data_IF_572559929265
#
_entry.id   IF_572559929265
#
_cell.length_a   1.000
_cell.length_b   1.000
_cell.length_c   1.000
_cell.angle_alpha   90.00
_cell.angle_beta   90.00
_cell.angle_gamma   90.00
#
_symmetry.space_group_name_H-M   'P 1'
#
loop_
_entity.id
_entity.type
_entity.pdbx_description
1 polymer ?
#
# COMPACT_ATOMS: atom_id res chain seq x y z
N UNK A 1 -6.35 -4.61 19.33
CA UNK A 1 -5.02 -4.62 19.57
C UNK A 1 -4.99 -4.84 18.12
N UNK A 2 -4.10 -2.85 18.00
CA UNK A 2 -3.76 -2.36 17.44
C UNK A 2 -2.26 -2.45 16.78
N UNK A 3 -1.84 -2.56 15.66
CA UNK A 3 -1.01 -2.58 15.24
C UNK A 3 0.39 -2.83 15.16
N UNK A 4 0.51 -1.63 16.10
CA UNK A 4 1.42 -0.52 17.07
C UNK A 4 1.23 -0.93 18.59
N UNK A 5 1.05 -2.15 18.36
CA UNK A 5 1.09 -2.99 19.74
C UNK A 5 2.15 -4.16 19.62
N UNK A 6 2.08 -4.77 18.12
CA UNK A 6 3.66 -5.81 17.65
C UNK A 6 4.16 -5.34 16.50
N UNK A 7 4.14 -3.80 16.41
CA UNK A 7 5.31 -3.72 15.23
C UNK A 7 6.74 -4.21 15.37
N UNK A 8 7.28 -4.31 17.04
CA UNK A 8 8.30 -4.34 17.05
C UNK A 8 8.72 -6.32 17.23
N UNK A 9 7.58 -6.97 17.22
CA UNK A 9 7.36 -8.62 17.11
C UNK A 9 7.20 -8.31 15.36
N UNK A 10 6.63 -8.23 14.78
CA UNK A 10 7.24 -8.11 13.09
C UNK A 10 8.35 -7.88 12.90
N UNK A 11 9.09 -6.65 13.09
CA UNK A 11 10.16 -6.08 12.20
C UNK A 11 11.09 -7.42 13.15
N UNK A 12 10.85 -8.27 14.13
CA UNK A 12 12.28 -9.48 14.56
C UNK A 12 11.54 -10.60 13.61
N UNK A 13 10.77 -10.60 12.67
CA UNK A 13 10.80 -11.48 11.95
C UNK A 13 11.47 -11.14 10.58
N UNK A 14 12.55 -10.21 10.74
CA UNK A 14 13.48 -9.93 9.64
C UNK A 14 12.67 -10.15 7.60
N UNK A 15 11.50 -9.97 7.60
CA UNK A 15 10.75 -10.17 6.09
C UNK A 15 11.63 -9.00 5.35
N UNK A 16 12.40 -9.30 4.53
CA UNK A 16 12.97 -8.34 3.59
C UNK A 16 11.55 -7.50 2.79
N UNK A 17 10.37 -7.96 2.84
CA UNK A 17 9.01 -7.16 2.60
C UNK A 17 7.73 -7.90 2.67
N UNK A 18 7.12 -7.02 3.71
CA UNK A 18 5.84 -7.00 4.31
C UNK A 18 4.77 -6.42 3.57
N UNK A 19 3.67 -6.92 3.66
CA UNK A 19 2.14 -6.63 2.75
C UNK A 19 1.54 -6.70 4.42
N UNK A 20 0.64 -5.28 4.09
CA UNK A 20 -0.28 -5.48 5.42
C UNK A 20 -2.11 -4.56 4.41
N UNK A 21 -2.54 -4.88 5.14
CA UNK A 21 -4.51 -4.23 5.21
C UNK A 21 -4.41 -2.55 5.35
N UNK A 22 -5.04 -1.91 4.21
CA UNK A 22 -4.32 -0.46 4.96
C UNK A 22 -5.55 0.49 3.73
N UNK A 23 -5.89 0.08 2.91
CA UNK A 23 -7.00 0.47 1.73
C UNK A 23 -8.74 0.86 2.56
N UNK A 24 -9.08 0.64 3.36
CA UNK A 24 -9.48 0.88 4.58
C UNK A 24 -9.58 1.47 5.65
N UNK A 25 -8.45 1.32 6.32
CA UNK A 25 -8.27 2.18 7.22
C UNK A 25 -7.41 3.55 6.87
N UNK A 26 -8.02 4.29 5.52
CA UNK A 26 -7.08 5.55 5.16
C UNK A 26 -5.69 5.50 5.58
N UNK A 27 -5.17 4.53 5.77
CA UNK A 27 -3.29 4.65 5.87
C UNK A 27 -3.56 5.29 7.36
N UNK A 28 -4.09 5.23 8.25
CA UNK A 28 -4.23 5.36 10.09
C UNK A 28 -3.02 4.09 10.41
N UNK A 29 -2.94 3.07 9.87
CA UNK A 29 -1.80 2.21 10.10
C UNK A 29 -0.46 2.72 9.67
N UNK A 30 -0.30 3.58 9.15
CA UNK A 30 1.25 4.29 8.54
C UNK A 30 1.83 5.19 9.55
N UNK A 31 0.43 5.94 10.32
CA UNK A 31 1.19 6.60 11.61
C UNK A 31 2.14 5.84 13.11
N UNK A 32 1.48 4.42 12.77
CA UNK A 32 2.82 3.56 13.48
C UNK A 32 4.17 3.65 12.62
N UNK A 33 4.35 3.79 11.64
CA UNK A 33 5.80 3.82 10.95
C UNK A 33 6.38 5.46 11.05
N UNK A 34 5.47 6.22 11.24
CA UNK A 34 6.32 7.72 11.72
C UNK A 34 7.13 7.55 13.15
N UNK A 35 6.41 6.29 14.10
CA UNK A 35 7.12 6.56 15.19
C UNK A 35 8.03 5.62 15.63
N UNK A 36 7.55 4.47 14.77
CA UNK A 36 8.56 3.04 14.48
C UNK A 36 9.07 3.46 12.93
N UNK A 37 10.65 3.45 13.17
CA UNK A 37 10.90 3.47 12.24
C UNK A 37 11.76 2.29 11.12
N UNK A 38 10.68 1.33 10.75
CA UNK A 38 10.87 0.41 9.98
C UNK A 38 11.67 -0.37 9.16
N UNK A 39 12.72 -0.64 9.54
CA UNK A 39 14.20 -0.92 8.54
C UNK A 39 13.69 -1.64 7.10
N UNK A 40 12.66 -2.28 6.73
CA UNK A 40 12.39 -2.60 5.32
C UNK A 40 11.81 -2.42 4.61
N UNK A 41 11.24 -2.97 3.68
CA UNK A 41 10.12 -2.75 2.67
C UNK A 41 8.61 -2.64 3.00
N UNK A 42 7.52 -2.38 2.72
CA UNK A 42 6.54 -2.18 2.87
C UNK A 42 5.30 -2.61 2.13
N UNK A 43 4.63 -2.98 2.04
CA UNK A 43 3.34 -3.26 0.67
C UNK A 43 1.72 -2.75 1.25
N UNK A 44 1.57 -0.95 1.56
CA UNK A 44 0.25 -0.73 2.27
C UNK A 44 -0.37 -1.29 0.88
N UNK A 45 -1.77 -2.10 1.64
CA UNK A 45 -2.53 -2.49 0.44
C UNK A 45 -3.53 -0.95 -0.04
N UNK A 46 -3.59 -0.55 -1.25
CA UNK A 46 -4.39 0.19 -2.38
C UNK A 46 -5.34 -0.12 -2.90
N UNK A 47 -5.79 -1.30 -2.86
CA UNK A 47 -7.16 -2.09 -3.51
C UNK A 47 -8.09 -2.75 -2.44
N UNK A 48 -9.26 -2.06 -1.98
CA UNK A 48 -9.99 -3.15 -0.76
C UNK A 48 -10.75 -4.27 -1.83
N UNK A 49 -10.09 -5.09 -1.43
CA UNK A 49 -10.63 -6.22 -2.10
C UNK A 49 -11.71 -7.04 -1.84
N UNK A 50 -12.68 -6.37 -0.57
CA UNK A 50 -13.54 -6.48 -0.13
C UNK A 50 -14.72 -6.13 -0.86
N UNK A 51 -14.66 -5.18 -1.31
CA UNK A 51 -15.20 -4.52 -2.61
C UNK A 51 -15.15 -4.93 -3.88
N UNK A 52 -16.86 -5.09 -4.23
CA UNK A 52 -17.02 -4.76 -6.04
C UNK A 52 -16.64 -3.72 -6.43
N UNK A 53 -16.10 -2.55 -6.19
CA UNK A 53 -15.75 -1.60 -6.71
C UNK A 53 -14.89 -1.44 -7.63
N UNK A 54 -14.77 -0.83 -8.72
CA UNK A 54 -13.45 -0.30 -9.46
C UNK A 54 -12.90 0.91 -8.82
N UNK A 55 -11.54 0.47 -8.12
CA UNK A 55 -11.32 1.52 -7.56
C UNK A 55 -9.75 2.62 -8.56
N UNK A 56 -11.00 4.01 -8.32
CA UNK A 56 -10.46 4.53 -9.55
C UNK A 56 -8.60 4.93 -9.38
N UNK A 57 -8.02 4.92 -10.43
CA UNK A 57 -6.34 4.87 -10.53
C UNK A 57 -6.03 6.48 -9.82
N UNK A 58 -6.75 7.90 -9.80
CA UNK A 58 -6.77 8.48 -8.80
C UNK A 58 -6.66 8.14 -7.27
N UNK A 59 -7.49 7.85 -6.71
CA UNK A 59 -7.69 7.14 -5.46
C UNK A 59 -6.45 6.56 -5.17
N UNK A 60 -5.73 5.72 -5.60
CA UNK A 60 -4.63 4.22 -5.03
C UNK A 60 -3.49 5.95 -5.15
N UNK A 61 -3.36 6.87 -6.17
CA UNK A 61 -2.10 7.56 -5.93
C UNK A 61 -2.46 8.73 -4.84
N UNK A 62 -3.59 8.93 -4.57
CA UNK A 62 -3.51 9.77 -3.11
C UNK A 62 -3.15 8.74 -1.86
N UNK A 63 -4.07 7.69 -1.90
CA UNK A 63 -3.10 6.61 -0.81
C UNK A 63 -1.58 6.59 -1.26
N UNK A 64 -0.88 6.44 -2.69
CA UNK A 64 0.39 6.05 -2.56
C UNK A 64 1.20 7.42 -1.91
N UNK A 65 0.58 8.64 -2.56
CA UNK A 65 1.24 9.63 -1.64
C UNK A 65 1.14 10.26 -0.38
N UNK A 66 0.11 9.73 0.51
CA UNK A 66 0.35 9.48 2.05
C UNK A 66 1.08 8.57 2.56
N UNK A 67 1.41 7.25 1.80
CA UNK A 67 2.18 6.58 2.43
C UNK A 67 4.22 7.33 2.37
N UNK A 68 4.04 7.39 0.95
CA UNK A 68 5.45 8.52 0.56
C UNK A 68 5.78 9.60 1.55
N UNK A 69 5.08 10.61 2.13
CA UNK A 69 5.05 11.35 3.14
C UNK A 69 5.84 10.30 4.39
N UNK A 70 5.71 9.32 5.04
CA UNK A 70 6.13 8.68 5.91
C UNK A 70 7.07 7.78 5.41
N UNK A 71 7.50 6.96 4.43
CA UNK A 71 8.23 6.58 4.23
C UNK A 71 8.90 6.49 3.17
N UNK A 72 9.96 6.13 2.89
CA UNK A 72 11.00 6.46 1.73
C UNK A 72 10.08 5.49 0.14
N UNK A 73 10.54 6.50 -0.77
CA UNK A 73 10.07 5.67 -1.97
C UNK A 73 10.22 4.69 -2.70
N UNK A 74 11.70 4.06 -1.89
CA UNK A 74 12.62 2.47 -2.39
C UNK A 74 11.93 1.36 -1.42
N UNK A 75 11.12 2.10 -0.42
CA UNK A 75 10.11 0.79 0.81
C UNK A 75 9.14 0.84 0.26
N UNK A 76 8.57 1.26 -0.54
CA UNK A 76 7.13 1.00 -0.92
C UNK A 76 6.40 0.26 -2.13
N UNK A 77 6.01 -1.06 -1.77
CA UNK A 77 5.46 -1.81 -2.55
C UNK A 77 3.90 -1.40 -2.85
N UNK A 78 3.21 -1.52 -4.19
CA UNK A 78 2.38 -1.64 -4.45
C UNK A 78 1.52 -2.55 -5.17
N UNK A 79 0.39 -2.84 -3.68
CA UNK A 79 -0.31 -3.89 -3.81
C UNK A 79 -1.60 -4.35 -3.56
N UNK A 80 -2.54 -5.19 -3.72
CA UNK A 80 -3.86 -4.71 -3.37
C UNK A 80 -3.96 -5.17 -1.59
N UNK A 81 -4.95 -5.10 -0.91
CA UNK A 81 -4.80 -5.23 0.41
C UNK A 81 -4.76 -7.44 0.42
N UNK A 82 -5.23 -7.83 -0.01
CA UNK A 82 -5.51 -9.26 0.00
C UNK A 82 -5.56 -10.19 -1.55
N UNK A 83 -5.85 -11.48 -1.04
CA UNK A 83 -5.91 -12.09 -2.23
C UNK A 83 -7.62 -11.95 -3.10
N UNK A 84 -6.96 -11.88 -4.20
CA UNK A 84 -8.43 -11.63 -5.81
C UNK A 84 -9.32 -12.70 -5.36
N UNK A 85 -9.12 -14.00 -5.23
CA UNK A 85 -10.26 -15.06 -4.94
C UNK A 85 -11.70 -15.22 -4.62
N UNK A 86 -12.38 -13.90 -4.07
CA UNK A 86 -13.44 -13.64 -4.07
C UNK A 86 -14.04 -12.60 -5.50
N UNK A 87 -12.84 -12.46 -6.16
CA UNK A 87 -13.77 -10.99 -7.09
C UNK A 87 -13.83 -11.80 -8.89
N UNK A 88 -14.73 -10.69 -9.06
CA UNK A 88 -14.60 -11.07 -10.69
C UNK A 88 -13.73 -10.69 -11.22
N UNK A 89 -13.31 -11.23 -12.93
CA UNK A 89 -12.36 -10.84 -13.60
C UNK A 89 -12.59 -9.56 -14.02
N UNK A 90 -13.64 -8.91 -14.48
CA UNK A 90 -13.73 -7.92 -14.77
C UNK A 90 -13.66 -6.68 -13.91
N UNK A 91 -13.89 -6.76 -12.85
CA UNK A 91 -13.57 -5.62 -11.66
C UNK A 91 -11.98 -5.78 -11.29
N UNK A 92 -11.61 -7.10 -11.03
CA UNK A 92 -10.20 -7.32 -10.96
C UNK A 92 -9.29 -6.62 -12.03
N UNK A 93 -9.13 -7.22 -13.11
CA UNK A 93 -8.97 -6.81 -14.40
C UNK A 93 -8.55 -5.13 -14.32
N UNK A 94 -9.82 -4.40 -13.99
CA UNK A 94 -9.74 -3.37 -13.95
C UNK A 94 -9.26 -2.10 -13.04
N UNK A 95 -9.35 -2.72 -11.76
CA UNK A 95 -8.52 -2.42 -10.73
C UNK A 95 -7.04 -2.48 -10.77
N UNK A 96 -6.44 -3.71 -11.18
CA UNK A 96 -5.29 -4.07 -11.32
C UNK A 96 -4.72 -2.75 -12.47
N UNK A 97 -5.59 -2.61 -13.43
CA UNK A 97 -4.87 -1.94 -14.19
C UNK A 97 -4.90 -0.69 -13.49
N UNK A 98 -5.68 0.00 -13.32
CA UNK A 98 -5.57 1.14 -12.55
C UNK A 98 -4.04 1.33 -11.36
N UNK A 99 -3.99 0.20 -10.72
CA UNK A 99 -3.27 0.32 -9.50
C UNK A 99 -1.88 0.65 -10.17
N UNK A 100 -1.36 -0.56 -11.68
CA UNK A 100 -0.36 -0.43 -12.16
C UNK A 100 -0.22 1.07 -13.03
N UNK A 101 -1.14 1.83 -13.21
CA UNK A 101 -1.33 3.07 -13.89
C UNK A 101 -0.71 3.74 -12.39
N UNK A 102 -1.67 3.78 -11.56
CA UNK A 102 -1.01 4.54 -10.24
C UNK A 102 0.60 4.45 -9.77
N UNK A 103 1.03 3.31 -9.85
CA UNK A 103 2.65 2.84 -10.01
C UNK A 103 3.30 3.69 -10.51
N UNK A 104 2.85 3.67 -12.05
CA UNK A 104 3.86 4.26 -12.89
C UNK A 104 3.99 5.65 -13.16
N UNK A 105 2.90 6.66 -12.72
CA UNK A 105 2.29 8.06 -12.60
C UNK A 105 3.84 8.32 -11.05
N UNK A 106 3.77 7.17 -9.81
CA UNK A 106 4.31 8.19 -8.86
C UNK A 106 5.66 7.68 -9.46
N UNK A 107 5.94 6.68 -10.11
CA UNK A 107 7.22 6.67 -10.38
C UNK A 107 7.82 7.70 -11.55
N UNK A 108 6.87 8.52 -12.04
CA UNK A 108 6.81 9.33 -13.07
C UNK A 108 7.70 10.51 -12.56
N UNK A 109 7.07 10.88 -10.88
CA UNK A 109 6.69 11.84 -10.08
C UNK A 109 8.02 11.86 -9.17
N UNK A 110 8.55 10.61 -9.13
CA UNK A 110 9.71 10.39 -7.82
C UNK A 110 11.09 10.73 -9.32
N UNK A 111 11.49 10.64 -10.76
CA UNK A 111 12.18 11.18 -11.26
C UNK A 111 12.14 12.64 -11.52
N UNK A 112 11.15 13.33 -11.80
CA UNK A 112 11.00 14.93 -11.68
C UNK A 112 11.18 15.64 -9.99
N UNK A 113 11.86 14.91 -9.04
CA UNK A 113 12.06 14.99 -7.77
C UNK A 113 13.58 14.91 -7.18
N UNK A 114 14.44 14.34 -7.81
CA UNK A 114 15.37 14.58 -8.03
C UNK A 114 16.56 15.40 -8.75
#
# INVERSE_FOLDING_TARGET
>A
AEFNDIIEAVAELDADVISIETSRSQMELLDAFVDFKYPNEIGPGVYDIHSPRVVPQVEMEALLKKAAKVLKADQIWVNPDCGLKTRKWEETKQCLRNMVGAAKSMRGLAVAAE
#
